data_IF_467256114537
#
_entry.id   IF_467256114537
#
_cell.length_a   1.000
_cell.length_b   1.000
_cell.length_c   1.000
_cell.angle_alpha   90.00
_cell.angle_beta   90.00
_cell.angle_gamma   90.00
#
_symmetry.space_group_name_H-M   'P 1'
#
loop_
_entity.id
_entity.type
_entity.pdbx_description
1 polymer ?
#
# COMPACT_ATOMS: atom_id res chain seq x y z
N UNK A 1 -9.84 7.42 -0.16
CA UNK A 1 -8.73 6.81 0.57
C UNK A 1 -8.97 6.31 2.03
N UNK A 2 -8.90 5.31 3.14
CA UNK A 2 -9.20 4.36 4.04
C UNK A 2 -10.12 4.94 5.30
N UNK A 3 -9.38 6.21 5.47
CA UNK A 3 -10.04 6.75 6.87
C UNK A 3 -9.62 8.45 7.29
N UNK A 4 -10.32 9.08 8.44
CA UNK A 4 -10.02 10.12 8.55
C UNK A 4 -8.50 10.86 8.56
N UNK A 5 -7.63 9.67 9.53
CA UNK A 5 -6.04 10.09 9.27
C UNK A 5 -5.76 10.44 7.68
N UNK A 6 -6.25 9.82 7.09
CA UNK A 6 -6.01 10.14 5.49
C UNK A 6 -5.98 11.17 4.80
N UNK A 7 -7.59 11.27 5.25
CA UNK A 7 -8.17 12.54 4.94
C UNK A 7 -7.54 13.61 5.20
N UNK A 8 -7.10 13.60 6.35
CA UNK A 8 -6.37 15.28 7.48
C UNK A 8 -5.26 15.35 6.23
N UNK A 9 -4.32 14.21 6.49
CA UNK A 9 -2.76 14.17 5.78
C UNK A 9 -2.76 14.80 4.06
N UNK A 10 -4.27 14.21 3.53
CA UNK A 10 -4.11 14.55 1.44
C UNK A 10 -4.25 16.14 1.84
N UNK A 11 -5.47 16.48 2.42
CA UNK A 11 -5.93 17.69 2.36
C UNK A 11 -5.29 18.72 2.81
N UNK A 12 -4.16 18.63 4.00
CA UNK A 12 -2.70 19.65 4.41
C UNK A 12 -1.86 19.67 3.22
N UNK A 13 -1.42 18.36 2.50
CA UNK A 13 -0.92 18.17 1.48
C UNK A 13 -1.54 18.91 0.41
N UNK A 14 -2.35 18.72 -0.21
CA UNK A 14 -2.84 19.97 -1.36
C UNK A 14 -2.88 21.04 -0.93
N UNK A 15 -3.25 21.51 0.48
CA UNK A 15 -3.15 22.99 0.48
C UNK A 15 -1.41 23.64 0.40
N UNK A 16 -0.18 22.83 0.82
CA UNK A 16 0.88 23.18 1.10
C UNK A 16 1.27 23.07 -0.61
N UNK A 17 0.77 22.26 -1.74
CA UNK A 17 1.43 22.14 -2.58
C UNK A 17 -0.30 22.98 -4.14
N UNK A 18 -0.64 24.05 -3.35
CA UNK A 18 -1.10 24.75 -4.03
C UNK A 18 -2.29 24.49 -5.06
N UNK A 19 -2.89 22.88 -4.88
CA UNK A 19 -3.60 21.94 -5.17
C UNK A 19 -5.14 22.32 -4.82
N UNK A 20 -6.16 23.13 -6.00
CA UNK A 20 -7.68 22.92 -5.21
C UNK A 20 -8.65 22.06 -6.07
N UNK A 21 -8.50 20.55 -5.47
CA UNK A 21 -9.07 19.66 -5.88
C UNK A 21 -10.89 19.81 -6.29
N UNK A 22 -11.60 21.08 -5.60
CA UNK A 22 -12.61 21.18 -5.91
C UNK A 22 -12.89 22.36 -7.27
N UNK A 23 -11.65 22.84 -7.74
CA UNK A 23 -12.16 23.52 -8.90
C UNK A 23 -11.70 22.37 -9.90
N UNK A 24 -11.42 21.65 -9.79
CA UNK A 24 -11.25 19.87 -10.80
C UNK A 24 -12.34 19.34 -10.79
N UNK A 25 -12.76 19.93 -9.60
CA UNK A 25 -14.26 18.98 -9.74
C UNK A 25 -14.16 17.44 -9.20
N UNK A 26 -12.97 17.32 -8.32
CA UNK A 26 -12.62 16.32 -7.45
C UNK A 26 -12.70 15.96 -5.94
N UNK A 27 -13.16 14.88 -5.41
CA UNK A 27 -13.37 15.12 -3.99
C UNK A 27 -12.96 13.60 -3.38
N UNK A 28 -12.06 13.93 -2.37
CA UNK A 28 -11.27 13.08 -1.35
C UNK A 28 -12.91 12.53 -0.24
N UNK A 29 -12.72 11.54 -0.54
CA UNK A 29 -13.95 10.46 0.49
C UNK A 29 -13.31 9.61 1.09
N UNK A 30 -13.27 9.32 2.77
CA UNK A 30 -12.95 8.15 3.39
C UNK A 30 -14.05 7.20 3.00
N UNK A 31 -13.92 6.46 3.04
CA UNK A 31 -15.15 4.76 3.38
C UNK A 31 -14.44 4.03 4.64
N UNK A 32 -14.40 4.18 5.56
CA UNK A 32 -14.13 3.80 6.90
C UNK A 32 -13.73 2.09 6.48
N UNK A 33 -12.32 2.42 6.58
CA UNK A 33 -12.14 0.61 5.68
C UNK A 33 -11.88 0.26 4.96
N UNK A 34 -10.67 -0.55 4.64
CA UNK A 34 -10.59 -0.78 2.66
C UNK A 34 -11.27 -1.82 2.29
N UNK A 35 -12.25 -3.21 3.04
CA UNK A 35 -13.32 -3.46 2.59
C UNK A 35 -14.55 -2.78 2.11
N UNK A 36 -14.47 -1.75 1.90
CA UNK A 36 -15.51 -0.54 1.31
C UNK A 36 -15.26 -0.03 -0.11
N UNK A 37 -13.86 0.03 -0.51
CA UNK A 37 -13.69 0.50 -1.85
C UNK A 37 -14.20 -0.37 -2.78
N UNK A 38 -14.43 -1.81 -2.63
CA UNK A 38 -14.82 -2.61 -4.21
C UNK A 38 -16.39 -1.86 -4.38
N UNK A 39 -17.20 -1.58 -3.14
CA UNK A 39 -18.38 -0.60 -3.02
C UNK A 39 -18.70 0.22 -3.90
N UNK A 40 -17.94 1.11 -2.97
CA UNK A 40 -18.05 2.65 -3.08
C UNK A 40 -17.39 3.01 -4.41
N UNK A 41 -16.03 2.50 -5.09
CA UNK A 41 -15.45 2.84 -6.69
C UNK A 41 -16.95 1.57 -7.12
N UNK A 42 -17.70 1.04 -7.26
CA UNK A 42 -18.31 0.13 -8.06
C UNK A 42 -19.54 1.18 -8.24
N UNK A 43 -20.16 1.92 -7.47
CA UNK A 43 -21.14 2.77 -7.20
C UNK A 43 -20.63 3.95 -7.92
N UNK A 44 -19.69 4.71 -7.97
CA UNK A 44 -19.26 5.42 -8.41
C UNK A 44 -18.66 5.78 -10.15
N UNK A 45 -18.30 4.26 -10.25
CA UNK A 45 -17.97 3.85 -11.58
C UNK A 45 -19.67 3.59 -12.32
N UNK A 46 -20.95 3.35 -11.96
CA UNK A 46 -21.84 3.56 -12.43
C UNK A 46 -22.86 4.81 -12.83
N UNK A 47 -22.00 5.65 -12.17
CA UNK A 47 -22.13 7.00 -12.58
C UNK A 47 -21.84 7.69 -13.05
N UNK A 48 -20.94 7.11 -14.19
CA UNK A 48 -19.88 7.66 -14.65
C UNK A 48 -18.23 8.55 -14.23
N UNK A 49 -18.56 8.32 -12.89
CA UNK A 49 -17.04 8.92 -12.03
C UNK A 49 -15.83 8.01 -11.89
N UNK A 50 -14.61 8.87 -12.35
CA UNK A 50 -13.51 8.09 -12.46
C UNK A 50 -13.15 8.35 -10.76
N UNK A 51 -12.14 6.96 -10.39
CA UNK A 51 -12.68 6.96 -9.21
C UNK A 51 -10.68 6.43 -8.97
N UNK A 52 -9.89 7.39 -8.00
CA UNK A 52 -8.92 6.78 -8.11
C UNK A 52 -8.60 5.75 -6.04
N UNK A 53 -7.83 5.25 -6.10
CA UNK A 53 -7.75 4.81 -4.44
C UNK A 53 -6.38 4.99 -3.93
N UNK A 54 -6.31 5.26 -2.67
CA UNK A 54 -5.47 5.69 -2.07
C UNK A 54 -5.33 4.35 -1.09
N UNK A 55 -4.78 3.34 -0.58
CA UNK A 55 -4.72 2.67 0.25
C UNK A 55 -3.13 2.10 1.23
N UNK A 56 -3.36 1.71 2.25
CA UNK A 56 -2.08 1.48 2.64
C UNK A 56 -1.76 0.02 2.21
N UNK A 57 -0.05 -0.58 2.70
CA UNK A 57 0.45 -1.62 1.49
C UNK A 57 -0.85 -3.10 2.39
N UNK A 58 -1.45 -2.90 2.95
CA UNK A 58 -1.68 -4.56 3.99
C UNK A 58 -3.41 -4.07 2.89
N UNK A 59 -3.65 -3.36 2.04
CA UNK A 59 -4.89 -3.30 1.34
C UNK A 59 -4.27 -4.64 0.00
N UNK A 60 -3.30 -4.29 -0.03
CA UNK A 60 -2.63 -5.39 -1.71
C UNK A 60 -2.18 -6.28 -0.89
N UNK A 61 -1.29 -6.65 0.60
CA UNK A 61 -0.45 -7.61 1.06
C UNK A 61 -1.59 -8.90 1.85
N UNK A 62 -2.26 -8.30 2.36
CA UNK A 62 -3.57 -9.21 2.59
C UNK A 62 -4.31 -9.63 1.55
N UNK A 63 -5.89 -10.77 1.64
CA UNK A 63 -6.43 -11.13 0.58
C UNK A 63 -7.93 -10.28 0.69
N UNK A 64 -7.70 -8.76 0.44
CA UNK A 64 -8.89 -8.15 -0.05
C UNK A 64 -8.68 -7.80 -1.80
N UNK A 65 -10.07 -7.65 -1.95
CA UNK A 65 -10.37 -7.25 -3.50
C UNK A 65 -10.27 -6.13 -3.96
N UNK A 66 -8.83 -5.37 -2.99
CA UNK A 66 -9.21 -3.80 -3.50
C UNK A 66 -8.47 -3.52 -5.25
N UNK A 67 -7.37 -4.40 -5.16
CA UNK A 67 -6.62 -4.46 -6.20
C UNK A 67 -7.01 -5.04 -7.60
N UNK A 68 -8.03 -6.18 -7.60
CA UNK A 68 -9.08 -6.74 -8.42
C UNK A 68 -10.09 -6.01 -9.06
N UNK A 69 -10.40 -5.14 -8.38
CA UNK A 69 -11.29 -3.63 -8.87
C UNK A 69 -10.69 -3.20 -10.30
N UNK A 70 -9.56 -3.02 -10.00
CA UNK A 70 -8.62 -2.38 -11.17
C UNK A 70 -8.13 -3.26 -12.88
N UNK A 71 -8.37 -4.77 -12.00
CA UNK A 71 -8.02 -5.52 -13.04
C UNK A 71 -8.80 -5.55 -13.95
N UNK A 72 -10.00 -5.47 -13.55
CA UNK A 72 -11.24 -5.75 -14.34
C UNK A 72 -11.31 -4.35 -15.72
N UNK A 73 -11.05 -3.71 -15.38
CA UNK A 73 -10.49 -2.38 -16.54
C UNK A 73 -9.38 -2.56 -17.73
N UNK A 74 -9.92 -2.50 -19.28
CA UNK A 74 -9.32 -3.00 -19.97
C UNK A 74 -8.51 -2.02 -20.14
N UNK A 75 -8.52 -1.01 -19.23
CA UNK A 75 -6.85 -0.18 -19.58
C UNK A 75 -5.76 -0.99 -18.94
N UNK A 76 -5.84 -1.42 -17.80
CA UNK A 76 -5.28 -2.09 -16.96
C UNK A 76 -4.74 -3.45 -17.92
N UNK A 77 -5.31 -4.15 -18.46
CA UNK A 77 -5.15 -5.10 -19.27
C UNK A 77 -3.90 -5.03 -20.56
N UNK A 78 -4.45 -3.60 -20.80
CA UNK A 78 -3.41 -2.88 -22.33
C UNK A 78 -2.12 -2.51 -21.66
N UNK A 79 -1.91 -2.31 -20.06
CA UNK A 79 -0.77 -1.92 -19.58
C UNK A 79 0.24 -3.06 -19.55
N UNK A 80 -0.64 -3.94 -18.65
CA UNK A 80 -0.40 -5.05 -18.25
C UNK A 80 0.63 -6.35 -19.58
N UNK A 81 -0.10 -6.39 -20.44
CA UNK A 81 0.49 -7.20 -21.92
C UNK A 81 1.21 -6.10 -22.46
N UNK A 82 1.41 -4.66 -22.26
CA UNK A 82 2.76 -4.13 -23.05
C UNK A 82 4.18 -4.70 -22.19
N UNK A 83 4.02 -4.59 -20.98
CA UNK A 83 5.31 -4.82 -20.61
C UNK A 83 5.80 -5.84 -19.56
N UNK A 84 4.64 -6.88 -19.69
CA UNK A 84 5.00 -8.38 -19.46
C UNK A 84 4.34 -9.79 -20.18
N UNK A 85 3.65 -9.30 -21.26
CA UNK A 85 2.46 -10.14 -21.44
C UNK A 85 1.49 -11.21 -20.97
N UNK A 86 1.16 -10.57 -19.80
CA UNK A 86 0.35 -11.25 -19.38
C UNK A 86 -0.96 -10.36 -18.88
N UNK A 87 -2.24 -10.86 -18.31
CA UNK A 87 -3.11 -9.91 -17.73
C UNK A 87 -2.86 -9.13 -16.84
N UNK A 88 -3.20 -7.86 -16.18
CA UNK A 88 -3.01 -7.41 -14.72
C UNK A 88 -2.97 -8.52 -13.81
N UNK A 89 -4.69 -9.40 -13.63
CA UNK A 89 -4.94 -10.23 -12.86
C UNK A 89 -4.01 -11.75 -12.76
N UNK A 90 -3.73 -11.89 -13.92
CA UNK A 90 -2.23 -12.94 -13.98
C UNK A 90 -1.12 -12.21 -13.11
N UNK A 91 -1.01 -10.81 -13.30
CA UNK A 91 0.29 -10.16 -12.84
C UNK A 91 0.25 -10.26 -11.39
N UNK A 92 -1.09 -9.81 -10.63
CA UNK A 92 -1.61 -9.91 -9.31
C UNK A 92 -1.30 -10.96 -8.60
N UNK A 93 -1.66 -12.06 -8.87
CA UNK A 93 -1.76 -12.97 -8.96
C UNK A 93 0.02 -14.29 -8.42
N UNK A 94 0.32 -13.91 -9.98
CA UNK A 94 1.61 -14.31 -10.00
C UNK A 94 2.61 -13.56 -8.52
N UNK A 95 2.38 -12.53 -8.51
CA UNK A 95 2.89 -11.43 -7.38
C UNK A 95 3.12 -11.77 -5.94
N UNK A 96 1.63 -11.87 -5.75
CA UNK A 96 1.03 -12.09 -4.34
C UNK A 96 1.46 -14.03 -3.82
N UNK A 97 1.26 -14.64 -4.96
CA UNK A 97 1.68 -16.32 -4.35
C UNK A 97 2.80 -16.14 -4.47
N UNK A 98 3.85 -15.87 -5.01
CA UNK A 98 5.73 -15.14 -4.99
C UNK A 98 5.69 -15.10 -3.75
N UNK A 99 5.47 -13.94 -3.30
CA UNK A 99 5.29 -13.09 -2.51
C UNK A 99 4.94 -13.89 -0.99
N UNK A 100 4.13 -14.54 -0.76
CA UNK A 100 3.23 -16.03 0.14
C UNK A 100 4.51 -16.73 0.14
N UNK A 101 4.95 -17.25 -0.95
CA UNK A 101 5.89 -18.47 -0.98
C UNK A 101 6.89 -18.30 -0.41
N UNK A 102 7.63 -16.83 -0.59
CA UNK A 102 8.92 -16.04 -0.27
C UNK A 102 8.79 -16.25 1.17
N UNK A 103 7.50 -15.43 2.06
CA UNK A 103 7.90 -14.75 3.15
C UNK A 103 7.81 -16.11 4.07
N UNK A 104 6.83 -16.91 3.71
CA UNK A 104 6.44 -18.10 4.41
C UNK A 104 7.82 -18.97 4.36
N UNK A 105 8.50 -18.78 3.53
CA UNK A 105 9.61 -20.41 3.72
C UNK A 105 10.95 -19.72 4.33
N UNK A 106 11.18 -17.92 4.54
CA UNK A 106 12.27 -17.44 5.16
C UNK A 106 11.87 -16.75 5.84
N UNK A 107 10.97 -16.29 6.65
CA UNK A 107 10.32 -15.59 7.75
C UNK A 107 11.41 -15.86 8.68
N UNK A 108 12.00 -16.91 9.83
CA UNK A 108 12.96 -16.92 10.24
C UNK A 108 14.01 -16.29 10.02
N UNK A 109 14.53 -16.68 8.86
CA UNK A 109 15.99 -15.84 8.27
C UNK A 109 16.31 -14.50 8.03
N UNK A 110 15.12 -13.53 7.68
CA UNK A 110 14.58 -12.16 7.33
C UNK A 110 14.40 -11.33 9.02
N UNK A 111 13.84 -12.08 9.61
CA UNK A 111 13.51 -11.17 11.03
C UNK A 111 13.91 -10.07 11.13
N UNK A 112 15.17 -9.95 11.67
CA UNK A 112 16.32 -9.46 12.07
C UNK A 112 16.19 -7.70 10.67
N UNK A 113 15.51 -7.96 9.77
CA UNK A 113 15.44 -6.57 8.54
C UNK A 113 13.68 -5.98 8.59
N UNK A 114 12.61 -6.80 9.27
CA UNK A 114 11.15 -6.58 9.48
C UNK A 114 10.87 -6.44 11.07
N UNK A 115 11.55 -6.59 12.48
CA UNK A 115 11.48 -6.33 13.51
C UNK A 115 11.02 -4.81 13.56
N UNK A 116 11.75 -4.30 13.01
CA UNK A 116 11.78 -2.65 13.74
C UNK A 116 10.63 -2.43 13.02
N UNK A 117 9.61 -2.96 12.28
CA UNK A 117 8.60 -2.27 11.04
C UNK A 117 7.52 -1.94 12.21
N UNK A 118 6.76 -0.99 11.85
CA UNK A 118 5.32 -1.01 12.67
C UNK A 118 4.41 -2.20 12.86
N UNK A 119 4.27 -2.19 11.31
CA UNK A 119 3.04 -3.37 11.08
C UNK A 119 3.70 -4.65 12.06
N UNK A 120 4.93 -4.70 12.30
CA UNK A 120 5.03 -6.22 13.09
C UNK A 120 5.41 -5.78 15.02
N UNK A 121 5.90 -4.77 15.05
CA UNK A 121 5.84 -4.11 16.46
C UNK A 121 5.02 -3.83 16.88
N UNK A 122 3.77 -2.70 16.44
CA UNK A 122 2.81 -2.80 16.95
C UNK A 122 1.38 -3.67 16.98
N UNK A 123 1.83 -4.86 15.99
CA UNK A 123 1.17 -5.98 16.03
C UNK A 123 0.29 -6.53 17.92
N UNK A 124 -0.56 -6.60 17.04
CA UNK A 124 -1.31 -7.26 18.84
C UNK A 124 -0.54 -8.49 18.99
N UNK A 125 -0.09 -9.11 20.57
CA UNK A 125 0.72 -10.23 20.78
C UNK A 125 -0.23 -10.94 21.28
N UNK A 126 -2.07 -11.04 21.07
CA UNK A 126 -2.89 -12.31 21.01
C UNK A 126 -3.26 -12.87 20.15
N UNK A 127 -3.13 -12.08 18.80
CA UNK A 127 -2.80 -12.67 17.46
C UNK A 127 -2.33 -13.89 17.48
N UNK A 128 -2.74 -15.35 17.08
CA UNK A 128 -1.77 -16.23 16.69
C UNK A 128 -1.45 -16.45 15.98
N UNK A 129 -1.96 -15.52 14.79
CA UNK A 129 -1.27 -15.80 13.49
C UNK A 129 -0.46 -14.39 13.28
N UNK A 130 0.41 -14.58 13.23
CA UNK A 130 1.54 -13.50 12.80
C UNK A 130 1.99 -13.41 11.63
N UNK A 131 1.32 -14.54 10.57
CA UNK A 131 1.91 -14.37 9.64
C UNK A 131 1.25 -13.03 8.62
N UNK A 132 0.25 -12.56 8.62
CA UNK A 132 -0.06 -11.31 8.41
C UNK A 132 0.71 -10.15 8.81
N UNK A 133 1.28 -10.22 9.45
CA UNK A 133 2.05 -8.94 10.73
C UNK A 133 3.45 -8.90 9.98
N UNK A 134 4.40 -10.33 9.73
CA UNK A 134 5.38 -10.72 9.13
C UNK A 134 5.47 -10.17 7.46
N UNK A 135 4.39 -10.59 6.71
CA UNK A 135 3.80 -10.37 5.40
C UNK A 135 4.72 -9.06 5.01
N UNK A 136 3.22 -8.24 5.59
CA UNK A 136 3.09 -7.05 5.69
C UNK A 136 4.45 -6.17 5.51
N UNK A 137 5.11 -6.59 7.14
CA UNK A 137 6.22 -5.35 7.44
C UNK A 137 7.72 -6.26 6.81
N UNK A 138 7.48 -7.57 6.28
CA UNK A 138 8.73 -7.83 5.04
C UNK A 138 8.54 -6.75 4.06
N UNK A 139 7.32 -7.12 3.70
CA UNK A 139 6.94 -6.42 2.09
C UNK A 139 7.45 -4.67 2.18
N UNK A 140 6.71 -4.09 3.25
CA UNK A 140 7.18 -2.95 3.39
C UNK A 140 8.78 -2.39 3.38
N UNK A 141 9.37 -3.39 4.03
CA UNK A 141 10.69 -3.10 4.18
C UNK A 141 11.40 -3.33 2.69
N UNK A 142 11.28 -4.49 2.56
CA UNK A 142 11.78 -4.44 1.08
C UNK A 142 11.37 -3.41 -0.16
N UNK A 143 10.48 -2.91 -0.27
CA UNK A 143 10.01 -1.97 -0.46
C UNK A 143 10.58 -0.38 -0.47
N UNK A 144 11.20 -0.41 1.02
CA UNK A 144 11.89 0.44 1.42
C UNK A 144 12.94 1.19 1.82
N UNK A 145 13.83 0.05 1.47
CA UNK A 145 15.07 0.54 1.23
C UNK A 145 16.26 0.26 0.17
N UNK A 146 16.85 0.60 0.03
CA UNK A 146 17.72 0.57 -1.69
C UNK A 146 18.15 -0.61 -2.01
N UNK A 147 18.49 -0.54 -3.14
CA UNK A 147 18.13 -1.89 -3.81
C UNK A 147 19.55 -2.65 -3.57
N UNK A 148 20.51 -1.78 -3.25
CA UNK A 148 21.54 -2.28 -2.97
C UNK A 148 22.14 -3.43 -1.61
N UNK A 149 21.16 -2.60 -0.81
CA UNK A 149 20.92 -3.13 0.49
C UNK A 149 20.32 -4.56 0.92
N UNK A 150 19.69 -5.26 -0.29
CA UNK A 150 19.21 -6.43 -0.74
C UNK A 150 20.35 -7.66 -0.74
N UNK A 151 21.64 -6.97 -0.90
CA UNK A 151 22.93 -7.75 -0.99
C UNK A 151 23.02 -8.37 0.45
N UNK A 152 22.47 -7.99 1.38
CA UNK A 152 22.51 -8.44 2.73
C UNK A 152 21.37 -9.75 3.04
N UNK A 153 20.53 -9.79 2.65
CA UNK A 153 19.16 -11.03 2.43
C UNK A 153 19.65 -11.71 2.19
N UNK A 154 19.47 -13.15 3.17
CA UNK A 154 19.38 -13.98 2.38
C UNK A 154 18.27 -14.42 1.04
N UNK A 155 19.40 -15.15 0.56
CA UNK A 155 18.59 -15.40 -0.94
C UNK A 155 18.30 -14.06 -1.56
N UNK A 156 19.20 -13.29 -1.64
CA UNK A 156 18.91 -11.83 -2.27
C UNK A 156 18.48 -11.69 -3.66
N UNK A 157 18.67 -13.04 -4.37
CA UNK A 157 18.39 -12.69 -5.61
C UNK A 157 16.89 -13.07 -6.07
N UNK A 158 16.15 -13.53 -5.16
CA UNK A 158 14.76 -14.39 -5.04
C UNK A 158 14.07 -12.77 -4.50
N UNK A 159 14.52 -12.43 -3.84
CA UNK A 159 14.37 -10.94 -3.15
C UNK A 159 14.07 -9.34 -4.14
N UNK A 160 15.57 -9.67 -4.94
CA UNK A 160 15.18 -9.09 -6.24
C UNK A 160 14.59 -8.88 -6.92
N UNK A 161 14.34 -10.04 -7.53
CA UNK A 161 13.26 -10.18 -8.38
C UNK A 161 11.91 -10.30 -8.11
N UNK A 162 11.68 -10.51 -6.64
CA UNK A 162 10.33 -10.35 -6.12
C UNK A 162 10.11 -8.54 -6.08
N UNK A 163 10.78 -8.29 -5.30
CA UNK A 163 11.03 -6.97 -5.69
C UNK A 163 10.50 -5.87 -6.98
N UNK A 164 11.31 -6.06 -8.26
CA UNK A 164 11.23 -5.89 -9.27
C UNK A 164 10.04 -6.19 -9.80
N UNK A 165 9.30 -7.65 -9.59
CA UNK A 165 8.04 -7.82 -9.75
C UNK A 165 6.79 -6.73 -9.02
N UNK A 166 7.42 -6.26 -8.12
CA UNK A 166 6.27 -5.67 -6.95
C UNK A 166 7.09 -4.15 -7.88
N UNK A 167 7.48 -3.73 -7.71
CA UNK A 167 7.66 -2.32 -8.58
C UNK A 167 6.71 -2.19 -10.06
N UNK A 168 6.98 -2.85 -10.83
CA UNK A 168 6.16 -3.07 -12.16
C UNK A 168 4.86 -3.33 -11.46
N UNK A 169 4.33 -4.10 -11.07
CA UNK A 169 3.08 -4.25 -10.61
C UNK A 169 2.03 -2.99 -9.62
N UNK A 170 2.98 -2.38 -9.07
CA UNK A 170 2.28 -1.29 -8.57
C UNK A 170 2.79 0.37 -9.07
N UNK A 171 3.54 -0.37 -10.00
CA UNK A 171 3.35 1.05 -11.19
C UNK A 171 2.36 1.11 -11.82
N UNK A 172 2.14 0.03 -12.95
CA UNK A 172 1.34 -0.15 -13.37
C UNK A 172 -0.59 -0.25 -12.73
N UNK A 173 -1.01 -0.63 -11.69
CA UNK A 173 -1.56 0.12 -10.91
C UNK A 173 -1.88 1.04 -10.39
N UNK A 174 -0.84 2.34 -10.38
CA UNK A 174 -0.67 3.71 -9.97
C UNK A 174 -1.38 3.99 -11.61
N UNK A 175 -0.68 3.70 -12.61
CA UNK A 175 -1.24 4.14 -14.24
C UNK A 175 -3.17 3.63 -14.12
N UNK A 176 -3.62 3.00 -13.78
CA UNK A 176 -5.21 2.74 -13.54
C UNK A 176 -5.87 3.70 -12.62
N UNK A 177 -5.04 4.42 -11.42
CA UNK A 177 -5.74 4.93 -10.66
C UNK A 177 -5.54 4.15 -8.78
N UNK A 178 -4.75 3.46 -9.41
CA UNK A 178 -5.03 2.53 -7.62
C UNK A 178 -3.60 2.40 -7.39
N UNK A 179 -3.15 3.69 -5.94
CA UNK A 179 -2.24 3.66 -5.16
C UNK A 179 -2.26 3.14 -4.13
N UNK A 180 -1.18 2.29 -4.13
CA UNK A 180 -0.76 1.17 -2.74
C UNK A 180 0.68 1.83 -2.15
N UNK A 181 0.85 2.86 -0.91
CA UNK A 181 1.91 2.99 0.26
C UNK A 181 2.49 2.06 0.44
N UNK A 182 3.84 2.44 -0.32
CA UNK A 182 5.03 1.20 -0.38
C UNK A 182 5.34 1.26 0.88
N UNK A 183 5.73 2.05 1.68
CA UNK A 183 6.24 2.29 3.26
C UNK A 183 5.12 1.47 4.48
N UNK A 184 4.41 0.91 4.15
CA UNK A 184 3.30 0.58 4.46
C UNK A 184 1.85 1.04 4.90
N UNK A 185 1.78 1.72 5.92
CA UNK A 185 0.54 2.56 6.31
C UNK A 185 1.27 4.32 5.89
N UNK A 186 0.14 5.18 5.78
CA UNK A 186 0.13 6.67 6.19
C UNK A 186 1.40 7.17 6.92
N UNK A 187 1.51 6.42 8.24
CA UNK A 187 1.95 6.87 9.24
C UNK A 187 3.22 7.15 9.32
N UNK A 188 3.82 5.75 8.10
CA UNK A 188 5.51 5.47 7.95
C UNK A 188 5.50 6.43 6.74
N UNK A 189 4.86 7.73 6.79
CA UNK A 189 5.91 8.73 5.85
C UNK A 189 5.54 10.13 6.93
N UNK A 190 5.41 10.04 8.08
CA UNK A 190 5.31 11.06 8.79
C UNK A 190 7.11 11.42 9.49
N UNK A 191 7.17 12.82 9.35
CA UNK A 191 8.69 13.03 9.96
C UNK A 191 8.50 13.63 11.37
N UNK A 192 7.88 14.05 11.75
CA UNK A 192 7.65 15.25 13.17
C UNK A 192 6.83 14.23 13.95
N UNK A 193 5.33 13.76 13.82
CA UNK A 193 5.10 12.71 14.89
C UNK A 193 5.44 11.47 15.36
N UNK A 194 6.86 11.27 14.54
CA UNK A 194 7.10 9.69 15.21
C UNK A 194 7.39 9.37 16.52
N UNK A 195 7.44 10.25 17.70
CA UNK A 195 7.93 10.33 18.59
C UNK A 195 6.58 10.54 19.52
N UNK A 196 5.74 10.84 19.53
CA UNK A 196 4.56 11.57 20.43
C UNK A 196 4.06 10.56 21.29
N UNK A 197 3.95 10.75 22.46
CA UNK A 197 2.79 10.24 23.29
C UNK A 197 1.36 10.53 23.33
N UNK A 198 1.01 10.57 21.91
CA UNK A 198 -0.38 11.09 21.79
C UNK A 198 -1.03 9.54 21.19
N UNK A 199 -1.93 8.59 21.79
CA UNK A 199 -2.58 8.23 21.54
C UNK A 199 -3.64 7.63 20.43
N UNK A 200 -3.35 7.08 19.62
CA UNK A 200 -4.59 6.85 17.96
C UNK A 200 -3.97 7.73 16.88
N UNK A 201 -4.26 7.08 15.82
CA UNK A 201 -3.84 7.61 14.43
C UNK A 201 -4.05 9.14 14.29
N UNK A 202 -5.38 9.30 14.79
CA UNK A 202 -5.72 10.81 14.35
C UNK A 202 -5.13 12.22 14.84
N UNK A 203 -4.49 11.74 16.08
CA UNK A 203 -3.91 12.51 16.91
C UNK A 203 -2.79 12.67 16.13
N UNK A 204 -1.97 11.71 15.77
CA UNK A 204 -0.44 11.90 14.90
C UNK A 204 -0.93 12.50 14.09
N UNK A 205 -2.17 12.02 12.82
CA UNK A 205 -1.91 12.82 11.76
C UNK A 205 -2.10 14.68 11.77
N UNK A 206 -2.92 14.95 12.58
CA UNK A 206 -3.12 16.25 13.11
C UNK A 206 -2.22 16.78 13.84
N UNK A 207 -0.76 16.70 14.41
CA UNK A 207 0.14 16.83 14.74
C UNK A 207 1.16 16.67 13.60
N UNK A 208 1.19 15.66 12.47
CA UNK A 208 2.00 15.83 11.67
C UNK A 208 1.74 16.75 10.59
N UNK A 209 0.64 17.39 10.59
CA UNK A 209 -0.36 18.30 9.78
C UNK A 209 -0.09 20.07 10.14
N UNK A 210 0.48 19.74 11.44
CA UNK A 210 0.63 21.35 12.23
C UNK A 210 1.94 21.47 11.78
N UNK A 211 3.01 20.57 11.30
CA UNK A 211 4.76 21.27 10.84
C UNK A 211 4.27 20.98 9.31
N UNK A 212 3.19 20.29 8.62
CA UNK A 212 3.25 20.43 7.03
C UNK A 212 3.28 22.23 6.28
#
# INVERSE_FOLDING_TARGET
>A
IEGASDLLVCKCLLQKLDLNIDVAGAQIIPVEGKGQFPVIAKLFRMINKEVCILTDLDGFTDDNNVTELFCSLPEADSIACRNSHKSMSEMIHNVRNNMTELVDTNQGKVVQFYESHPYWSNRDPSDKDATKAIRRATIAQLLSIPRESLAQWPDSELWGSLRDSLDNLLSALETVGCFVLRKGAIESYYQSAKDTTYDGKPSKAAEETSYL
#
